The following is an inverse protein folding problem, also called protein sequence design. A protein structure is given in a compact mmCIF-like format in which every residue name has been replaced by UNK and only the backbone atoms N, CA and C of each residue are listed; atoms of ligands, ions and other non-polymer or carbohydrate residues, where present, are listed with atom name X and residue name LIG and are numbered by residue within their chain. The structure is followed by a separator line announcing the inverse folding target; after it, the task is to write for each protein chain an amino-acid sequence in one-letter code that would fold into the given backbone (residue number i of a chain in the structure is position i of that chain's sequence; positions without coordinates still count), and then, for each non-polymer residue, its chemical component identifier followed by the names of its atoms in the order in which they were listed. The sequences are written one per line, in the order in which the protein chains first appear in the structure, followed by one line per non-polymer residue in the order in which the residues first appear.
data_IF_471497183137
#
_entry.id   IF_471497183137
#
_cell.length_a   1.000
_cell.length_b   1.000
_cell.length_c   1.000
_cell.angle_alpha   90.00
_cell.angle_beta   90.00
_cell.angle_gamma   90.00
#
_symmetry.space_group_name_H-M   'P 1'
#
loop_
_entity.id
_entity.type
_entity.pdbx_description
1 polymer ?
#
# COMPACT_ATOMS: atom_id res chain seq x y z
N UNK A 1 -10.40 38.76 21.25
CA UNK A 1 -10.33 38.23 20.04
C UNK A 1 -9.31 38.42 19.27
N UNK A 2 -8.96 37.48 18.90
CA UNK A 2 -7.72 37.09 17.70
C UNK A 2 -6.75 36.95 18.26
N UNK A 3 -5.47 35.70 18.59
CA UNK A 3 -4.78 34.96 18.02
C UNK A 3 -4.27 33.49 18.46
N UNK A 4 -5.07 32.75 17.83
CA UNK A 4 -4.68 31.05 18.16
C UNK A 4 -3.75 30.74 16.67
N UNK A 5 -2.78 30.91 16.88
CA UNK A 5 -1.51 30.47 15.87
C UNK A 5 -1.73 29.08 15.83
N UNK A 6 -2.26 28.80 14.50
CA UNK A 6 -2.60 27.20 14.85
C UNK A 6 -1.22 26.81 13.57
N UNK A 7 -0.67 26.47 14.89
CA UNK A 7 0.73 25.76 14.78
C UNK A 7 0.69 24.09 13.78
N UNK A 8 1.01 24.38 12.83
CA UNK A 8 1.42 23.32 12.07
C UNK A 8 2.27 22.10 12.77
N UNK A 9 0.89 21.54 12.86
CA UNK A 9 1.23 20.17 13.62
C UNK A 9 1.45 18.86 12.09
N UNK A 10 2.93 19.25 12.04
CA UNK A 10 3.74 18.16 11.65
C UNK A 10 4.15 16.73 13.14
N UNK A 11 3.01 15.85 12.42
CA UNK A 11 3.20 14.93 13.47
C UNK A 11 4.06 13.66 12.61
N UNK A 12 5.22 13.89 13.18
CA UNK A 12 6.33 12.92 12.86
C UNK A 12 5.60 11.47 13.12
N UNK A 13 4.69 10.73 12.95
CA UNK A 13 4.40 9.37 14.00
C UNK A 13 3.13 8.85 12.99
N UNK A 14 2.73 8.91 11.80
CA UNK A 14 1.77 8.37 11.48
C UNK A 14 1.81 7.05 10.30
N UNK A 15 3.17 6.31 10.88
CA UNK A 15 3.14 5.23 10.76
C UNK A 15 2.94 4.44 11.93
N UNK A 16 2.42 2.79 11.63
CA UNK A 16 2.02 1.68 12.87
C UNK A 16 0.95 1.49 13.61
N UNK A 17 -0.28 2.32 13.47
CA UNK A 17 -1.53 1.78 14.03
C UNK A 17 -2.74 2.17 13.23
N UNK A 18 -3.21 1.32 12.21
CA UNK A 18 -4.42 1.07 12.07
C UNK A 18 -4.87 -0.23 12.55
N UNK A 19 -5.67 -0.50 13.70
CA UNK A 19 -6.08 -1.59 14.36
C UNK A 19 -7.28 -2.79 13.43
N UNK A 20 -7.49 -2.50 12.28
CA UNK A 20 -8.21 -2.90 11.59
C UNK A 20 -7.23 -4.29 10.52
N UNK A 21 -6.31 -3.42 9.68
CA UNK A 21 -5.33 -4.23 8.57
C UNK A 21 -4.36 -3.97 9.20
N UNK A 22 -3.47 -5.33 9.20
CA UNK A 22 -1.86 -5.66 10.25
C UNK A 22 -1.64 -5.78 8.28
N UNK A 23 -0.57 -4.78 9.07
CA UNK A 23 0.68 -4.18 8.07
C UNK A 23 1.45 -5.90 8.03
N UNK A 24 1.79 -6.43 8.25
CA UNK A 24 2.41 -8.21 8.48
C UNK A 24 1.43 -8.92 7.60
N UNK A 25 -0.18 -8.78 7.78
CA UNK A 25 -1.00 -9.46 6.60
C UNK A 25 -0.80 -8.82 5.12
N UNK A 26 -0.53 -7.36 4.91
CA UNK A 26 -0.78 -6.70 3.63
C UNK A 26 0.46 -7.33 3.15
N UNK A 27 1.78 -7.49 4.03
CA UNK A 27 3.09 -7.57 3.29
C UNK A 27 2.91 -9.26 2.65
N UNK A 28 2.47 -10.06 3.49
CA UNK A 28 2.84 -11.39 3.10
C UNK A 28 1.06 -11.09 1.95
N UNK A 29 0.07 -10.74 2.03
CA UNK A 29 -0.51 -10.69 0.44
C UNK A 29 -0.47 -10.52 -0.82
N UNK A 30 0.68 -9.29 -0.24
CA UNK A 30 1.17 -8.78 -1.71
C UNK A 30 2.45 -9.51 -2.13
N UNK A 31 3.16 -10.38 -1.55
CA UNK A 31 4.10 -11.06 -1.91
C UNK A 31 3.64 -12.41 -2.27
N UNK A 32 2.12 -12.53 -1.89
CA UNK A 32 1.93 -13.72 -2.62
C UNK A 32 0.94 -13.71 -3.91
N UNK A 33 0.36 -12.11 -3.79
CA UNK A 33 -0.35 -11.44 -4.79
C UNK A 33 0.99 -11.36 -6.27
N UNK A 34 2.65 -11.04 -6.41
CA UNK A 34 3.32 -11.05 -6.90
C UNK A 34 3.49 -12.65 -7.53
N UNK A 35 3.75 -13.62 -6.47
CA UNK A 35 3.85 -14.66 -6.93
C UNK A 35 2.48 -15.29 -7.91
N UNK A 36 1.51 -14.80 -7.92
CA UNK A 36 0.37 -15.29 -8.63
C UNK A 36 0.43 -14.19 -10.14
N UNK A 37 0.66 -13.16 -10.22
CA UNK A 37 0.49 -12.18 -11.31
C UNK A 37 1.91 -11.73 -11.70
N UNK A 38 2.90 -11.79 -11.01
CA UNK A 38 4.28 -11.13 -11.48
C UNK A 38 4.65 -9.99 -11.50
N UNK A 39 4.65 -9.25 -12.93
CA UNK A 39 4.73 -7.84 -12.79
C UNK A 39 3.78 -7.11 -12.67
N UNK A 40 2.62 -7.18 -13.41
CA UNK A 40 1.51 -7.15 -12.96
C UNK A 40 0.72 -6.77 -12.09
N UNK A 41 1.33 -7.37 -10.94
CA UNK A 41 0.10 -7.44 -9.37
C UNK A 41 0.00 -6.14 -8.86
N UNK A 42 0.31 -5.26 -9.01
CA UNK A 42 -0.36 -3.57 -8.87
C UNK A 42 -1.46 -3.51 -9.61
N UNK A 43 -1.35 -3.63 -10.74
CA UNK A 43 -2.69 -3.24 -11.91
C UNK A 43 -3.94 -3.97 -11.32
N UNK A 44 -3.37 -5.36 -11.15
CA UNK A 44 -4.64 -6.42 -10.92
C UNK A 44 -5.05 -6.30 -9.15
N UNK A 45 -4.33 -5.61 -8.49
CA UNK A 45 -4.88 -4.86 -7.42
C UNK A 45 -5.62 -3.91 -7.39
N UNK A 46 -5.35 -3.22 -8.07
CA UNK A 46 -6.00 -2.29 -8.99
C UNK A 46 -7.57 -2.53 -9.33
N UNK A 47 -7.49 -3.36 -10.23
CA UNK A 47 -8.76 -3.77 -10.42
C UNK A 47 -9.89 -4.30 -9.62
N UNK A 48 -9.40 -4.86 -8.47
CA UNK A 48 -9.81 -5.16 -7.05
C UNK A 48 -10.29 -4.27 -6.77
N UNK A 49 -9.33 -3.48 -6.03
CA UNK A 49 -9.85 -1.64 -5.35
C UNK A 49 -10.88 -0.99 -6.32
N UNK A 50 -11.08 -1.00 -7.59
CA UNK A 50 -11.91 -0.42 -8.27
C UNK A 50 -13.36 -1.06 -8.05
N UNK A 51 -13.45 -2.53 -8.39
CA UNK A 51 -14.11 -3.11 -8.27
C UNK A 51 -14.87 -3.39 -6.92
N UNK A 52 -14.51 -3.32 -5.90
CA UNK A 52 -15.11 -3.43 -4.32
C UNK A 52 -15.57 -2.24 -4.04
N UNK A 53 -15.06 -0.87 -4.54
CA UNK A 53 -15.36 0.06 -4.51
C UNK A 53 -16.85 0.72 -4.98
N UNK A 54 -16.76 0.62 -6.02
CA UNK A 54 -18.06 0.05 -6.48
C UNK A 54 -19.71 -0.64 -6.42
N UNK A 55 -19.10 -1.65 -5.44
CA UNK A 55 -19.66 -2.39 -4.62
C UNK A 55 -20.07 -1.66 -3.17
N UNK A 56 -19.70 -0.76 -2.68
CA UNK A 56 -19.42 -0.47 -1.38
C UNK A 56 -18.83 -0.97 -0.52
N UNK A 57 -17.65 -1.81 -0.50
CA UNK A 57 -17.04 -2.61 0.49
C UNK A 57 -15.96 -2.24 0.01
N UNK A 58 -15.70 -0.72 1.29
CA UNK A 58 -14.74 0.18 1.14
C UNK A 58 -13.92 -0.66 1.82
N UNK A 59 -13.59 -1.38 3.16
CA UNK A 59 -12.85 -1.79 4.05
C UNK A 59 -12.20 -2.72 3.14
N UNK A 60 -12.60 -3.70 2.08
CA UNK A 60 -11.98 -4.26 1.59
C UNK A 60 -11.28 -4.09 0.23
N UNK A 61 -12.02 -3.14 -0.34
CA UNK A 61 -11.08 -2.53 -1.37
C UNK A 61 -10.09 -1.54 -0.62
N UNK A 62 -9.85 -0.73 1.04
CA UNK A 62 -8.60 -0.24 1.13
C UNK A 62 -7.42 -1.13 1.45
N UNK A 63 -7.89 -2.92 1.54
CA UNK A 63 -7.03 -3.75 2.33
C UNK A 63 -6.55 -3.79 0.47
N UNK A 64 -6.93 -3.71 -0.51
CA UNK A 64 -6.46 -3.82 -1.52
C UNK A 64 -5.57 -2.93 -2.26
N UNK A 65 -6.11 -1.90 -1.35
CA UNK A 65 -5.29 -0.19 -2.07
C UNK A 65 -4.01 -0.21 -1.25
N UNK A 66 -3.76 -0.87 -0.12
CA UNK A 66 -2.09 -1.32 0.53
C UNK A 66 -1.92 -2.29 0.07
N UNK A 67 -2.39 -3.57 -0.58
CA UNK A 67 -1.96 -4.52 -1.16
C UNK A 67 -1.11 -4.05 -2.29
N UNK A 68 -1.97 -3.09 -3.41
CA UNK A 68 -1.05 -2.50 -4.81
C UNK A 68 -0.44 -1.66 -4.76
N UNK A 69 -0.34 -0.81 -2.89
CA UNK A 69 0.70 -0.15 -2.61
C UNK A 69 2.48 -1.12 -2.62
N UNK A 70 2.28 -2.00 -1.69
CA UNK A 70 3.33 -3.11 -1.01
C UNK A 70 3.69 -3.51 -1.95
N UNK A 71 3.01 -4.35 -3.23
CA UNK A 71 3.17 -4.72 -4.35
C UNK A 71 4.06 -4.17 -5.44
N UNK A 72 4.10 -2.88 -5.82
CA UNK A 72 4.89 -1.56 -6.40
C UNK A 72 6.04 -1.18 -5.59
N UNK A 73 5.98 -1.45 -4.07
CA UNK A 73 7.45 -1.03 -3.25
C UNK A 73 8.39 -2.28 -3.81
N UNK A 74 7.48 -3.33 -3.36
CA UNK A 74 8.77 -4.51 -3.63
C UNK A 74 9.18 -5.07 -4.59
N UNK A 75 8.25 -5.00 -5.91
CA UNK A 75 8.86 -4.95 -7.36
C UNK A 75 9.81 -3.79 -7.58
N UNK A 76 9.47 -2.68 -7.38
CA UNK A 76 10.49 -1.40 -7.54
C UNK A 76 11.70 -2.00 -6.64
N UNK A 77 11.73 -2.62 -5.45
CA UNK A 77 12.90 -2.79 -4.76
C UNK A 77 13.63 -4.10 -5.19
N UNK A 78 12.91 -5.28 -5.62
CA UNK A 78 13.58 -6.09 -6.62
C UNK A 78 14.20 -5.26 -7.49
N UNK A 79 13.84 -4.78 -8.80
CA UNK A 79 14.55 -3.96 -9.69
C UNK A 79 16.02 -3.17 -9.22
N UNK A 80 15.44 -2.03 -8.38
CA UNK A 80 16.90 -2.04 -7.76
C UNK A 80 18.09 -2.80 -7.25
N UNK A 81 17.60 -4.36 -6.96
CA UNK A 81 18.73 -5.05 -6.50
C UNK A 81 19.26 -5.78 -7.76
N UNK A 82 18.51 -6.15 -8.19
CA UNK A 82 19.22 -6.24 -9.78
C UNK A 82 19.93 -5.32 -10.25
N UNK A 83 19.83 -4.52 -10.68
CA UNK A 83 20.27 -3.63 -11.20
C UNK A 83 21.55 -2.81 -10.11
N UNK A 84 21.58 -3.10 -8.85
CA UNK A 84 22.89 -3.19 -8.10
C UNK A 84 23.73 -4.14 -8.47
N UNK A 85 23.06 -5.34 -8.64
CA UNK A 85 23.76 -6.70 -8.60
C UNK A 85 25.09 -6.57 -10.00
N UNK A 86 24.50 -6.09 -10.84
CA UNK A 86 25.22 -6.27 -12.42
C UNK A 86 26.08 -4.95 -12.79
N UNK A 87 26.15 -3.95 -11.92
CA UNK A 87 27.06 -2.63 -11.83
C UNK A 87 28.09 -3.05 -10.93
#
# INVERSE_FOLDING_TARGET
MSDVSFSTIEQPGALYSDPIISIEGVKWAARRFILIYGDDAPEVALKHVNRLDAKGRLQTAEMFARIQQECARLLKKSEMLRNFTIN
#
